data_IF_982674709531
#
_entry.id   IF_982674709531
#
_cell.length_a   1.000
_cell.length_b   1.000
_cell.length_c   1.000
_cell.angle_alpha   90.00
_cell.angle_beta   90.00
_cell.angle_gamma   90.00
#
_symmetry.space_group_name_H-M   'P 1'
#
loop_
_entity.id
_entity.type
_entity.pdbx_description
1 polymer ?
#
# COMPACT_ATOMS: atom_id res chain seq x y z
N UNK A 1 -2.30 -10.91 14.89
CA UNK A 1 -2.28 -10.36 16.03
C UNK A 1 -3.62 -9.15 15.87
N UNK A 2 -4.08 -8.64 16.72
CA UNK A 2 -5.11 -7.77 16.17
C UNK A 2 -4.47 -6.55 15.61
N UNK A 3 -4.33 -5.79 15.44
CA UNK A 3 -4.33 -4.21 14.85
C UNK A 3 -5.08 -3.29 15.43
N UNK A 4 -4.57 -2.55 16.92
CA UNK A 4 -5.19 -1.48 17.52
C UNK A 4 -5.07 -0.60 16.52
N UNK A 5 -6.22 0.42 15.45
CA UNK A 5 -6.28 1.61 15.47
C UNK A 5 -7.21 2.52 15.66
N UNK A 6 -6.81 3.78 16.10
CA UNK A 6 -7.77 4.45 16.49
C UNK A 6 -8.64 5.08 15.52
N UNK A 7 -9.69 4.85 15.72
CA UNK A 7 -10.46 5.83 14.95
C UNK A 7 -11.72 6.39 15.46
N UNK A 8 -11.92 7.48 15.13
CA UNK A 8 -12.70 8.47 15.39
C UNK A 8 -12.81 9.71 14.21
N UNK A 9 -14.26 10.55 14.75
CA UNK A 9 -14.57 11.19 13.95
C UNK A 9 -13.88 12.62 14.30
N UNK A 10 -13.58 13.30 13.62
CA UNK A 10 -13.24 14.81 14.00
C UNK A 10 -13.66 16.01 12.51
N UNK A 11 -14.36 16.71 13.37
CA UNK A 11 -15.34 17.76 12.03
C UNK A 11 -15.62 17.49 11.21
N UNK A 12 -16.17 15.98 11.24
CA UNK A 12 -17.33 15.57 9.68
C UNK A 12 -15.61 15.00 8.79
N UNK A 13 -14.59 14.51 9.49
CA UNK A 13 -13.91 13.31 8.54
C UNK A 13 -13.36 12.22 9.73
N UNK A 14 -13.32 11.39 8.81
CA UNK A 14 -13.10 9.81 9.65
C UNK A 14 -11.66 9.18 9.41
N UNK A 15 -11.43 9.06 10.23
CA UNK A 15 -9.80 8.31 10.45
C UNK A 15 -9.39 6.87 10.93
N UNK A 16 -8.82 6.30 9.60
CA UNK A 16 -8.31 5.46 10.62
C UNK A 16 -6.81 4.83 10.51
N UNK A 17 -5.71 4.84 11.83
CA UNK A 17 -4.35 4.43 11.69
C UNK A 17 -3.87 2.84 10.85
N UNK A 18 -3.74 2.16 10.69
CA UNK A 18 -3.57 1.03 10.47
C UNK A 18 -2.12 0.73 10.45
N UNK A 19 -1.05 -0.22 11.18
CA UNK A 19 0.45 -0.61 11.40
C UNK A 19 -0.18 -2.29 10.81
N UNK A 20 0.51 -2.70 9.41
CA UNK A 20 0.42 -3.68 8.70
C UNK A 20 1.83 -4.14 8.47
N UNK A 21 2.50 -5.01 9.22
CA UNK A 21 3.92 -5.46 8.85
C UNK A 21 5.13 -4.06 8.80
N UNK A 22 5.63 -3.99 8.24
CA UNK A 22 6.40 -2.68 8.20
C UNK A 22 5.99 -1.18 7.12
N UNK A 23 4.58 -0.92 7.01
CA UNK A 23 3.28 -0.09 6.65
C UNK A 23 3.10 0.41 7.64
N UNK A 24 2.87 1.75 7.91
CA UNK A 24 2.16 2.74 9.20
C UNK A 24 1.04 2.97 8.04
N UNK A 25 0.00 3.27 7.73
CA UNK A 25 -0.77 4.16 7.05
C UNK A 25 -1.88 4.94 7.74
N UNK A 26 -1.88 6.31 7.12
CA UNK A 26 -2.99 6.78 7.97
C UNK A 26 -4.27 7.15 6.73
N UNK A 27 -5.04 6.70 7.08
CA UNK A 27 -6.71 6.76 6.13
C UNK A 27 -7.32 7.33 6.56
N UNK A 28 -7.88 8.76 5.98
CA UNK A 28 -8.66 10.13 5.62
C UNK A 28 -9.74 9.92 4.97
N UNK A 29 -11.28 10.13 5.64
CA UNK A 29 -12.42 10.24 4.55
C UNK A 29 -13.17 11.23 4.82
N UNK A 30 -13.91 11.81 3.89
CA UNK A 30 -15.00 12.70 4.23
C UNK A 30 -16.53 12.16 4.79
N UNK A 31 -16.20 10.49 4.44
CA UNK A 31 -17.76 9.36 5.30
C UNK A 31 -16.83 8.68 5.64
N UNK A 32 -18.14 8.01 6.75
CA UNK A 32 -17.84 7.10 7.47
C UNK A 32 -17.95 5.93 6.96
N UNK A 33 -18.71 5.39 5.93
CA UNK A 33 -19.00 4.30 5.17
C UNK A 33 -17.76 3.64 4.31
N UNK A 34 -16.96 4.89 3.62
CA UNK A 34 -15.80 4.89 2.69
C UNK A 34 -14.51 4.59 3.74
N UNK A 35 -14.91 4.58 5.14
CA UNK A 35 -13.57 4.21 5.66
C UNK A 35 -13.20 2.82 5.60
N UNK A 36 -14.33 2.19 6.49
CA UNK A 36 -14.39 0.47 5.90
C UNK A 36 -13.67 -0.22 4.84
N UNK A 37 -14.46 0.65 3.58
CA UNK A 37 -14.30 0.35 2.42
C UNK A 37 -12.45 0.57 1.98
N UNK A 38 -11.70 1.41 2.02
CA UNK A 38 -10.79 2.08 2.18
C UNK A 38 -9.63 1.10 2.68
N UNK A 39 -9.85 0.95 4.22
CA UNK A 39 -9.56 -0.30 4.89
C UNK A 39 -9.24 -1.73 4.42
N UNK A 40 -10.34 -1.90 3.89
CA UNK A 40 -10.56 -3.20 3.18
C UNK A 40 -9.32 -3.57 2.15
N UNK A 41 -9.63 -2.20 1.28
CA UNK A 41 -8.93 -2.22 0.30
C UNK A 41 -7.14 -2.68 0.56
N UNK A 42 -6.81 -1.43 1.27
CA UNK A 42 -5.81 -1.21 1.62
C UNK A 42 -5.39 -2.92 2.07
N UNK A 43 -5.68 -3.51 3.37
CA UNK A 43 -5.43 -4.87 3.35
C UNK A 43 -5.25 -5.45 2.51
N UNK A 44 -6.04 -5.98 1.35
CA UNK A 44 -6.23 -6.45 0.28
C UNK A 44 -5.01 -6.39 -0.47
N UNK A 45 -4.73 -4.60 -1.45
CA UNK A 45 -3.48 -4.80 -1.59
C UNK A 45 -1.92 -4.85 -0.77
N UNK A 46 -2.54 -4.89 0.11
CA UNK A 46 -1.02 -5.17 1.17
C UNK A 46 -0.61 -6.68 1.39
N UNK A 47 -1.76 -7.30 1.10
CA UNK A 47 -1.74 -9.13 1.32
C UNK A 47 -1.37 -9.62 -0.37
N UNK A 48 -2.19 -8.65 -1.46
CA UNK A 48 -1.70 -9.01 -2.60
C UNK A 48 0.26 -8.62 -2.91
N UNK A 49 0.93 -7.52 -2.32
CA UNK A 49 1.81 -7.43 -2.44
C UNK A 49 3.04 -8.32 -1.49
N UNK A 50 2.37 -8.77 -0.46
CA UNK A 50 3.13 -9.68 0.18
C UNK A 50 3.51 -10.82 -0.12
N UNK A 51 2.41 -11.53 -0.66
CA UNK A 51 2.67 -12.37 -1.65
C UNK A 51 3.26 -12.50 -2.97
N UNK A 52 3.85 -11.45 -3.64
CA UNK A 52 4.25 -11.44 -5.03
C UNK A 52 5.99 -10.77 -3.86
N UNK A 53 6.33 -9.83 -3.41
CA UNK A 53 7.70 -9.78 -2.40
C UNK A 53 8.25 -11.20 -2.34
N UNK A 54 7.49 -12.00 -1.49
CA UNK A 54 7.44 -13.48 -1.03
C UNK A 54 8.10 -14.12 -2.29
N UNK A 55 7.50 -13.86 -3.23
CA UNK A 55 7.89 -15.15 -4.67
C UNK A 55 8.57 -14.52 -5.66
N UNK A 56 8.94 -13.24 -5.92
CA UNK A 56 10.37 -12.20 -6.24
C UNK A 56 11.34 -11.21 -5.52
N UNK A 57 12.26 -12.16 -4.61
CA UNK A 57 12.99 -11.69 -3.84
C UNK A 57 13.71 -10.71 -4.61
N UNK A 58 13.79 -10.46 -5.98
CA UNK A 58 14.40 -9.48 -6.27
C UNK A 58 13.59 -8.29 -6.60
N UNK A 59 12.43 -8.23 -6.59
CA UNK A 59 11.90 -6.95 -6.32
C UNK A 59 11.68 -6.46 -4.66
N UNK A 60 12.40 -7.46 -3.56
CA UNK A 60 12.68 -7.37 -2.05
C UNK A 60 13.74 -6.65 -1.69
N UNK A 61 14.71 -7.17 -2.99
CA UNK A 61 16.89 -6.29 -2.02
C UNK A 61 17.10 -6.24 -3.53
N UNK A 62 16.91 -5.71 -4.53
CA UNK A 62 17.17 -4.60 -5.04
C UNK A 62 17.26 -3.07 -5.14
N UNK A 63 18.15 -2.63 -4.99
CA UNK A 63 18.98 -1.32 -4.62
C UNK A 63 18.68 -0.39 -6.29
N UNK A 64 18.04 -1.18 -7.40
CA UNK A 64 18.00 -0.45 -8.79
C UNK A 64 16.56 -0.88 -8.93
N UNK A 65 15.94 0.15 -9.97
CA UNK A 65 14.69 -0.15 -10.99
C UNK A 65 14.71 -1.97 -11.16
N UNK A 66 13.19 -2.53 -10.93
CA UNK A 66 13.33 -3.93 -11.10
C UNK A 66 12.00 -3.82 -12.09
N UNK A 67 12.03 -4.33 -13.33
CA UNK A 67 10.49 -4.68 -14.20
C UNK A 67 9.66 -5.77 -13.75
N UNK A 68 8.60 -5.72 -13.64
CA UNK A 68 7.62 -6.09 -12.71
C UNK A 68 7.27 -6.83 -14.01
N UNK A 69 5.86 -8.17 -13.85
CA UNK A 69 4.94 -8.71 -14.95
C UNK A 69 3.94 -8.25 -15.02
N UNK A 70 3.52 -8.06 -15.95
CA UNK A 70 1.87 -7.45 -16.20
C UNK A 70 0.94 -7.97 -15.51
N UNK A 71 0.74 -9.04 -15.06
CA UNK A 71 0.33 -9.56 -14.18
C UNK A 71 0.50 -9.09 -12.83
N UNK A 72 1.50 -8.65 -12.03
CA UNK A 72 1.87 -8.46 -10.81
C UNK A 72 0.85 -7.71 -10.14
N UNK A 73 0.44 -7.26 -9.19
CA UNK A 73 -0.44 -7.22 -8.39
C UNK A 73 -0.10 -5.01 -8.56
N UNK A 74 -1.29 -4.55 -8.24
CA UNK A 74 -1.50 -3.19 -8.79
C UNK A 74 0.03 -2.48 -7.94
N UNK A 75 -0.46 -2.43 -6.98
CA UNK A 75 0.64 -1.90 -5.73
C UNK A 75 2.25 -2.03 -6.41
N UNK A 76 2.48 -3.67 -6.76
CA UNK A 76 4.00 -3.77 -7.10
C UNK A 76 4.32 -2.98 -8.53
N UNK A 77 3.13 -2.98 -9.77
CA UNK A 77 3.17 -2.15 -11.04
C UNK A 77 3.54 -0.87 -10.66
N UNK A 78 2.94 0.32 -9.95
CA UNK A 78 2.95 1.22 -9.58
C UNK A 78 4.21 1.75 -8.74
N UNK A 79 4.60 0.42 -7.76
CA UNK A 79 5.85 0.69 -6.88
C UNK A 79 7.22 0.34 -8.01
N UNK A 80 7.20 -0.15 -9.06
CA UNK A 80 8.27 -0.18 -9.41
C UNK A 80 8.57 1.09 -10.96
N UNK A 81 7.19 1.52 -11.13
CA UNK A 81 7.15 2.63 -12.05
C UNK A 81 7.92 3.94 -11.37
N UNK A 82 7.02 4.43 -10.21
CA UNK A 82 7.57 4.68 -9.12
C UNK A 82 9.24 4.57 -9.42
N UNK A 83 9.96 3.51 -9.13
CA UNK A 83 10.83 3.16 -8.73
C UNK A 83 11.93 3.67 -9.54
N UNK A 84 11.57 3.43 -10.89
CA UNK A 84 12.14 3.68 -12.85
C UNK A 84 12.54 5.20 -12.58
N UNK A 85 11.08 5.79 -12.29
CA UNK A 85 11.85 7.02 -12.42
C UNK A 85 12.74 7.80 -11.31
N UNK A 86 12.25 7.24 -10.02
CA UNK A 86 13.31 7.62 -8.46
C UNK A 86 14.85 7.01 -8.81
N UNK A 87 14.92 6.08 -9.56
CA UNK A 87 16.31 5.51 -9.85
C UNK A 87 16.67 4.76 -8.52
N UNK A 88 15.49 3.44 -8.06
CA UNK A 88 15.54 3.36 -6.66
C UNK A 88 15.22 1.82 -6.86
N UNK A 89 15.03 0.82 -5.59
CA UNK A 89 14.31 0.16 -6.06
C UNK A 89 13.06 -0.38 -5.19
N UNK A 90 12.51 -1.08 -5.83
CA UNK A 90 10.96 -1.22 -6.15
C UNK A 90 10.24 -1.03 -4.45
N UNK A 91 10.78 -1.30 -3.88
CA UNK A 91 10.03 -1.81 -1.96
C UNK A 91 10.51 -0.53 -1.11
N UNK A 92 11.25 0.38 -2.03
CA UNK A 92 11.63 1.59 -1.12
C UNK A 92 10.18 2.84 -1.60
N UNK A 93 9.62 1.96 -2.67
CA UNK A 93 8.67 3.23 -3.33
C UNK A 93 6.97 2.57 -2.79
N UNK A 94 7.20 1.62 -2.56
CA UNK A 94 5.89 0.87 -1.78
C UNK A 94 5.08 1.61 -0.90
N UNK A 95 5.45 3.10 -0.02
CA UNK A 95 4.53 3.73 0.62
C UNK A 95 3.52 4.67 -0.53
N UNK A 96 4.01 5.19 -1.32
CA UNK A 96 3.62 6.08 -2.50
C UNK A 96 2.69 4.99 -3.58
N UNK A 97 2.94 4.28 -3.86
CA UNK A 97 2.40 3.29 -4.47
C UNK A 97 0.77 2.53 -3.77
N UNK A 98 1.33 2.27 -2.68
CA UNK A 98 -0.20 1.86 -1.45
C UNK A 98 -1.44 3.21 -1.67
N UNK A 99 -0.73 4.46 -1.31
CA UNK A 99 -1.62 5.50 -1.07
C UNK A 99 -2.56 5.46 -2.56
N UNK A 100 -1.60 5.43 -3.44
CA UNK A 100 -2.20 5.62 -5.05
C UNK A 100 -3.70 4.32 -5.14
N UNK A 101 -3.09 3.36 -4.80
CA UNK A 101 -4.08 1.90 -5.48
C UNK A 101 -5.05 2.07 -4.10
N UNK A 102 -5.11 2.31 -2.76
CA UNK A 102 -6.18 2.48 -2.43
C UNK A 102 -7.30 2.97 -2.64
N UNK A 103 -7.32 4.40 -3.47
CA UNK A 103 -8.36 4.97 -4.13
C UNK A 103 -8.84 4.30 -4.82
N UNK A 104 -8.09 3.20 -5.51
CA UNK A 104 -9.12 2.80 -6.69
C UNK A 104 -9.98 1.33 -6.15
N UNK A 105 -10.58 1.49 -4.53
CA UNK A 105 -11.23 0.53 -4.31
C UNK A 105 -12.69 0.49 -3.88
#
# INVERSE_FOLDING_TARGET
MPHEGDKGAIGGRFRARLVVEQSNVLVEVDRGDLLDKAVASLLSHRAALDAYVEAHPEFKYSLAPVKVEEWAPRVARLAAEAAEIAGVGPLAAVAGAIAEAVMWG
#
